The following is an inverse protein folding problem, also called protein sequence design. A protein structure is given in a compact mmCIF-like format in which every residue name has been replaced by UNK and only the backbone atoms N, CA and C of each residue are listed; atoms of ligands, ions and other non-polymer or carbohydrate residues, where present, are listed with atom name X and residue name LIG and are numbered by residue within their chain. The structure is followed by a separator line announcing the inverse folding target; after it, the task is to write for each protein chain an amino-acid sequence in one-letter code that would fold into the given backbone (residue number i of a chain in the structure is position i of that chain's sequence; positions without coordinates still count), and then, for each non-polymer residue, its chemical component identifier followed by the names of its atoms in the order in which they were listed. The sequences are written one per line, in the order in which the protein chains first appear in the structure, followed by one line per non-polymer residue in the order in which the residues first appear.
data_IF_989412838127
#
_entry.id   IF_989412838127
#
_cell.length_a   1.000
_cell.length_b   1.000
_cell.length_c   1.000
_cell.angle_alpha   90.00
_cell.angle_beta   90.00
_cell.angle_gamma   90.00
#
_symmetry.space_group_name_H-M   'P 1'
#
loop_
_entity.id
_entity.type
_entity.pdbx_description
1 polymer ?
#
# COMPACT_ATOMS: atom_id res chain seq x y z
N UNK A 1 8.24 6.06 -20.42
CA UNK A 1 7.41 5.52 -18.99
C UNK A 1 8.08 5.84 -18.07
N UNK A 2 7.19 5.97 -16.72
CA UNK A 2 7.43 6.25 -15.13
C UNK A 2 8.52 4.93 -14.67
N UNK A 3 9.30 5.23 -14.25
CA UNK A 3 10.39 4.28 -13.76
C UNK A 3 10.64 4.88 -12.38
N UNK A 4 10.94 3.99 -11.30
CA UNK A 4 11.54 4.03 -10.54
C UNK A 4 12.33 2.81 -10.24
N UNK A 5 13.19 3.41 -9.37
CA UNK A 5 14.69 2.55 -9.51
C UNK A 5 15.20 2.59 -7.29
N UNK A 6 15.39 1.95 -6.78
CA UNK A 6 15.67 2.15 -5.66
C UNK A 6 16.85 0.79 -5.49
N UNK A 7 18.44 1.32 -5.07
CA UNK A 7 19.62 0.51 -5.62
C UNK A 7 20.51 0.70 -4.04
N UNK A 8 20.26 -0.42 -3.51
CA UNK A 8 21.10 -0.73 -2.49
C UNK A 8 21.08 0.67 -0.87
N UNK A 9 19.84 1.21 -0.81
CA UNK A 9 19.04 2.33 0.13
C UNK A 9 19.19 1.10 1.78
N UNK A 10 19.92 2.17 2.06
CA UNK A 10 20.03 1.88 3.79
C UNK A 10 20.16 3.54 4.35
N UNK A 11 19.75 3.41 5.74
CA UNK A 11 19.13 4.12 6.43
C UNK A 11 19.75 3.64 7.78
N UNK A 12 20.78 4.72 8.20
CA UNK A 12 21.10 4.74 10.42
C UNK A 12 20.51 5.94 11.14
N UNK A 13 19.75 5.56 12.24
CA UNK A 13 19.36 7.18 12.94
C UNK A 13 20.28 6.68 14.41
N UNK A 14 21.74 7.34 14.22
CA UNK A 14 22.61 6.72 15.14
C UNK A 14 23.01 5.72 15.23
N UNK A 15 22.89 4.37 16.39
CA UNK A 15 22.81 2.95 16.49
C UNK A 15 21.88 2.26 15.47
N UNK A 16 20.32 2.99 15.10
CA UNK A 16 19.07 2.29 15.21
C UNK A 16 19.58 2.51 13.46
N UNK A 17 19.66 1.33 12.49
CA UNK A 17 19.51 0.82 11.49
C UNK A 17 18.09 0.86 10.77
N UNK A 18 17.42 1.67 10.30
CA UNK A 18 15.88 1.96 9.97
C UNK A 18 15.85 0.95 8.46
N UNK A 19 16.50 1.08 7.69
CA UNK A 19 16.70 0.33 6.37
C UNK A 19 18.14 -0.10 5.96
N UNK A 20 17.68 -1.65 5.77
CA UNK A 20 19.27 -2.06 4.88
C UNK A 20 18.97 -2.99 3.84
N UNK A 21 20.12 -2.25 3.26
CA UNK A 21 20.08 -2.66 1.42
C UNK A 21 18.87 -2.99 1.09
N UNK A 22 18.23 -1.67 1.17
CA UNK A 22 16.79 -1.89 0.16
C UNK A 22 17.05 -1.40 -1.51
N UNK A 23 16.56 -2.98 -2.06
CA UNK A 23 16.55 -3.22 -3.80
C UNK A 23 14.83 -2.93 -4.30
N UNK A 24 14.52 -2.11 -4.89
CA UNK A 24 13.16 -1.84 -5.85
C UNK A 24 13.37 -1.29 -6.97
N UNK A 25 12.90 -2.28 -8.45
CA UNK A 25 12.97 -1.32 -9.18
C UNK A 25 11.88 -2.05 -9.78
N UNK A 26 11.10 -0.96 -10.71
CA UNK A 26 9.76 -0.47 -11.25
C UNK A 26 9.92 0.07 -12.21
N UNK A 27 9.63 -0.36 -13.64
CA UNK A 27 9.73 0.40 -15.02
C UNK A 27 8.48 0.43 -15.35
N UNK A 28 7.25 0.05 -14.71
CA UNK A 28 5.92 0.28 -15.70
C UNK A 28 4.85 0.57 -14.75
N UNK A 29 3.62 1.31 -14.92
CA UNK A 29 3.13 1.81 -14.24
C UNK A 29 2.41 0.91 -13.97
N UNK A 30 2.02 0.68 -12.31
CA UNK A 30 1.56 -0.41 -11.14
C UNK A 30 1.10 0.08 -9.76
N UNK A 31 0.63 -0.16 -9.30
CA UNK A 31 0.14 -0.48 -7.87
C UNK A 31 0.42 -1.02 -7.35
N UNK A 32 1.99 -0.49 -5.94
CA UNK A 32 2.89 -1.53 -5.32
C UNK A 32 2.37 -0.62 -3.54
N UNK A 33 1.81 -1.71 -3.52
CA UNK A 33 1.66 -1.98 -1.57
C UNK A 33 3.33 -2.53 -1.01
N UNK A 34 3.45 -1.80 -0.06
CA UNK A 34 4.30 -1.73 0.94
C UNK A 34 3.94 -2.23 2.24
N UNK A 35 3.79 -3.30 2.66
CA UNK A 35 3.03 -4.27 3.65
C UNK A 35 4.29 -4.55 4.69
N UNK A 36 3.66 -4.22 6.18
CA UNK A 36 4.65 -4.40 7.74
C UNK A 36 4.03 -3.88 8.36
N UNK A 37 4.23 -4.64 9.15
CA UNK A 37 4.53 -3.90 11.09
C UNK A 37 4.99 -2.34 11.30
N UNK A 38 4.39 -2.15 12.07
CA UNK A 38 4.90 -0.54 12.44
C UNK A 38 6.04 -0.61 13.26
N UNK A 39 7.23 0.51 12.34
CA UNK A 39 8.78 0.12 13.09
C UNK A 39 9.46 -0.52 11.84
N UNK A 40 8.53 -0.79 10.61
CA UNK A 40 9.34 -1.65 9.44
C UNK A 40 10.23 -0.90 8.94
N UNK A 41 10.25 0.39 8.67
CA UNK A 41 10.88 1.18 7.84
C UNK A 41 9.82 1.82 6.51
N UNK A 42 8.53 0.99 6.87
CA UNK A 42 7.63 1.76 5.75
C UNK A 42 7.72 3.42 5.18
N UNK A 43 7.32 3.92 6.44
CA UNK A 43 7.17 5.56 6.28
C UNK A 43 9.11 5.83 5.93
N UNK A 44 10.19 5.50 6.46
CA UNK A 44 11.07 6.07 6.08
C UNK A 44 11.45 5.97 4.91
N UNK A 45 11.54 4.82 3.95
CA UNK A 45 11.89 4.14 2.62
C UNK A 45 10.95 5.09 1.89
N UNK A 46 9.82 5.84 2.12
CA UNK A 46 8.87 6.85 1.49
C UNK A 46 9.32 8.07 1.68
N UNK A 47 9.65 8.66 2.77
CA UNK A 47 10.48 10.04 2.83
C UNK A 47 11.86 9.93 2.74
N UNK A 48 12.21 8.76 2.27
CA UNK A 48 13.39 9.16 1.41
C UNK A 48 13.19 8.82 -0.29
N UNK A 49 12.43 8.08 -0.86
CA UNK A 49 11.49 8.30 -2.31
C UNK A 49 11.18 9.79 -2.46
N UNK A 50 10.66 10.47 -1.47
CA UNK A 50 10.35 11.73 -1.81
C UNK A 50 11.23 12.77 -0.91
N UNK A 51 12.90 12.41 -1.10
CA UNK A 51 13.44 13.50 -0.60
C UNK A 51 13.42 14.07 0.82
N UNK A 52 12.35 13.84 1.81
CA UNK A 52 12.21 14.23 2.87
C UNK A 52 13.19 14.09 4.08
N UNK A 53 13.72 12.44 3.73
CA UNK A 53 15.29 12.05 4.22
C UNK A 53 16.07 11.73 3.31
N UNK A 54 17.09 12.03 3.39
CA UNK A 54 18.49 11.31 2.53
C UNK A 54 18.94 9.89 3.08
N UNK A 55 19.14 8.72 2.51
CA UNK A 55 19.70 7.92 2.80
C UNK A 55 20.75 8.12 3.14
N UNK A 56 21.96 7.12 3.94
CA UNK A 56 23.19 7.08 4.72
C UNK A 56 23.78 6.20 3.56
N UNK A 57 23.27 5.52 2.56
CA UNK A 57 23.92 4.66 1.26
C UNK A 57 22.90 4.90 0.71
N UNK A 58 23.88 3.94 -0.67
CA UNK A 58 22.46 3.94 -1.84
C UNK A 58 22.01 5.13 -2.44
N UNK A 59 21.24 4.57 -3.47
CA UNK A 59 20.54 5.88 -4.30
C UNK A 59 19.25 5.62 -4.56
N UNK A 60 18.37 6.47 -5.20
CA UNK A 60 16.95 6.26 -5.54
C UNK A 60 16.80 7.01 -7.07
N UNK A 61 16.54 6.92 -8.10
CA UNK A 61 15.91 7.13 -9.28
C UNK A 61 14.67 7.37 -9.63
N UNK A 62 14.17 8.44 -10.36
CA UNK A 62 13.26 8.73 -10.19
C UNK A 62 12.99 9.18 -12.17
N UNK A 63 12.42 7.93 -13.13
CA UNK A 63 12.57 8.60 -14.58
C UNK A 63 14.68 8.78 -15.18
N UNK A 64 15.31 7.53 -13.97
CA UNK A 64 16.56 8.19 -14.53
C UNK A 64 17.61 9.05 -13.95
N UNK A 65 16.64 9.99 -13.17
CA UNK A 65 17.17 11.45 -12.46
C UNK A 65 17.38 11.14 -10.78
N UNK A 66 18.37 10.93 -10.32
CA UNK A 66 18.70 10.92 -9.03
C UNK A 66 18.27 11.97 -8.07
N UNK A 67 17.74 11.42 -7.00
CA UNK A 67 16.70 11.98 -6.31
C UNK A 67 17.58 12.88 -5.30
N UNK A 68 18.71 12.56 -5.33
CA UNK A 68 19.51 13.56 -3.72
C UNK A 68 20.18 14.40 -4.57
N UNK A 69 20.53 14.48 -5.71
CA UNK A 69 21.46 14.98 -7.03
C UNK A 69 20.66 15.96 -7.52
N UNK A 70 19.62 15.52 -8.23
CA UNK A 70 18.68 16.75 -8.53
C UNK A 70 17.05 16.80 -8.29
N UNK A 71 17.33 17.24 -6.81
CA UNK A 71 15.26 16.57 -6.36
C UNK A 71 14.70 17.80 -7.12
N UNK A 72 15.03 18.64 -7.81
CA UNK A 72 13.80 19.49 -8.42
C UNK A 72 13.54 18.75 -9.63
N UNK A 73 13.98 18.81 -10.45
CA UNK A 73 13.62 17.67 -11.22
C UNK A 73 12.83 16.26 -10.99
N UNK A 74 13.79 15.45 -10.10
CA UNK A 74 13.01 14.01 -10.25
C UNK A 74 11.73 14.31 -9.13
N UNK A 75 11.66 15.46 -8.26
CA UNK A 75 10.33 15.80 -7.48
C UNK A 75 9.11 16.21 -8.45
N UNK A 76 9.29 17.01 -9.50
CA UNK A 76 8.64 17.75 -10.20
C UNK A 76 7.74 16.13 -10.62
N UNK A 77 8.23 14.79 -11.07
CA UNK A 77 7.16 13.56 -11.35
C UNK A 77 6.37 12.91 -10.36
N UNK A 78 6.72 13.69 -9.53
CA UNK A 78 6.18 13.07 -8.23
C UNK A 78 4.96 13.67 -7.19
N UNK A 79 4.34 12.93 -6.96
CA UNK A 79 2.95 13.47 -6.24
C UNK A 79 3.06 12.69 -4.66
N UNK A 80 3.27 13.12 -3.40
CA UNK A 80 3.01 12.69 -2.42
C UNK A 80 2.14 12.62 -0.83
N UNK A 81 1.65 11.75 -0.40
CA UNK A 81 1.48 12.58 0.98
C UNK A 81 2.01 11.60 1.85
N UNK A 82 3.13 11.59 2.46
CA UNK A 82 3.57 10.99 3.46
C UNK A 82 3.27 12.12 4.86
N UNK A 83 2.86 10.89 5.57
CA UNK A 83 2.52 11.47 6.93
C UNK A 83 0.98 11.49 6.99
N UNK A 84 0.31 12.26 8.19
CA UNK A 84 -0.99 12.77 8.38
C UNK A 84 -0.67 14.65 7.66
N UNK A 85 -2.02 14.76 6.55
CA UNK A 85 -2.05 16.04 5.82
C UNK A 85 -2.20 16.74 6.92
N UNK A 86 -1.43 17.89 7.36
CA UNK A 86 -1.66 18.78 7.91
C UNK A 86 -2.04 20.30 7.01
N UNK A 87 -3.10 20.90 6.84
CA UNK A 87 -3.32 22.17 6.13
C UNK A 87 -3.00 23.09 6.92
N UNK A 88 -3.11 24.37 6.74
CA UNK A 88 -3.32 25.70 7.14
C UNK A 88 -4.84 26.22 7.36
N UNK A 89 -5.48 25.74 8.63
CA UNK A 89 -6.87 25.78 8.82
C UNK A 89 -7.60 27.06 8.68
N UNK A 90 -7.03 27.99 8.13
CA UNK A 90 -7.63 29.58 7.39
C UNK A 90 -7.71 29.47 6.10
N UNK A 91 -7.08 28.49 5.51
CA UNK A 91 -7.29 28.15 3.69
C UNK A 91 -8.26 27.40 3.87
N UNK A 92 -9.18 27.42 3.08
CA UNK A 92 -10.34 26.49 2.18
C UNK A 92 -9.40 25.38 1.48
N UNK A 93 -10.49 24.58 0.98
CA UNK A 93 -9.50 23.38 0.36
C UNK A 93 -9.15 24.02 -1.30
N UNK A 94 -10.09 24.48 -1.81
CA UNK A 94 -9.65 25.16 -2.75
C UNK A 94 -8.70 26.32 -2.80
N UNK A 95 -8.25 26.95 -1.87
CA UNK A 95 -6.95 27.91 -1.82
C UNK A 95 -6.06 27.02 -1.79
N UNK A 96 -5.75 25.74 -0.83
CA UNK A 96 -4.56 24.96 -0.88
C UNK A 96 -4.23 24.30 -1.31
N UNK A 97 -5.20 23.98 -2.90
CA UNK A 97 -5.33 23.42 -4.04
C UNK A 97 -4.14 24.43 -5.45
N UNK A 98 -4.95 25.51 -5.25
CA UNK A 98 -4.66 26.65 -5.91
C UNK A 98 -2.95 27.16 -5.37
N UNK A 99 -2.59 27.04 -4.07
CA UNK A 99 -1.46 27.35 -3.98
C UNK A 99 -0.59 26.22 -4.12
N UNK A 100 -0.61 25.19 -4.23
CA UNK A 100 0.18 24.01 -4.37
C UNK A 100 0.59 24.06 -6.30
N UNK A 101 -0.58 24.29 -6.61
CA UNK A 101 -0.40 24.47 -8.17
C UNK A 101 0.71 25.87 -8.62
N UNK A 102 0.15 26.65 -7.85
CA UNK A 102 1.22 28.38 -8.34
C UNK A 102 2.51 27.32 -8.01
N UNK A 103 2.89 26.95 -6.85
CA UNK A 103 4.44 26.21 -6.75
C UNK A 103 4.58 25.23 -7.85
N UNK A 104 3.81 24.70 -8.29
CA UNK A 104 4.39 23.86 -9.50
C UNK A 104 4.10 24.46 -10.75
N UNK A 105 4.18 25.73 -10.72
CA UNK A 105 4.10 26.52 -12.06
C UNK A 105 2.53 26.73 -12.84
N UNK A 106 1.77 25.95 -12.58
CA UNK A 106 0.52 26.02 -13.50
C UNK A 106 -0.18 27.28 -13.61
N UNK A 107 -0.57 27.65 -14.77
CA UNK A 107 -1.61 28.92 -14.91
C UNK A 107 -2.56 28.75 -13.85
N UNK A 108 -3.80 30.20 -14.11
CA UNK A 108 -5.08 30.07 -13.69
C UNK A 108 -5.76 29.23 -14.25
N UNK A 109 -5.81 29.34 -15.33
CA UNK A 109 -6.80 28.61 -16.11
C UNK A 109 -6.37 26.79 -15.62
N UNK A 110 -5.36 26.20 -15.71
CA UNK A 110 -4.80 25.05 -15.81
C UNK A 110 -5.49 24.57 -14.02
N UNK A 111 -4.98 25.58 -13.45
CA UNK A 111 -5.14 25.25 -11.78
C UNK A 111 -6.83 25.06 -11.63
N UNK A 112 -7.54 25.62 -12.43
CA UNK A 112 -9.18 25.77 -11.83
C UNK A 112 -9.83 24.42 -12.86
N UNK A 113 -9.47 24.40 -13.89
CA UNK A 113 -9.82 22.91 -14.79
C UNK A 113 -9.36 21.86 -13.71
N UNK A 114 -8.17 22.06 -13.09
CA UNK A 114 -7.16 20.74 -12.35
C UNK A 114 -8.12 20.47 -11.06
N UNK A 115 -8.29 21.48 -10.26
CA UNK A 115 -8.95 21.44 -8.56
C UNK A 115 -10.33 20.63 -9.42
N UNK A 116 -11.16 21.32 -10.44
CA UNK A 116 -12.50 20.89 -10.44
C UNK A 116 -12.15 18.94 -10.64
N UNK A 117 -11.37 18.86 -11.48
CA UNK A 117 -11.40 17.57 -12.44
C UNK A 117 -10.60 16.21 -10.40
N UNK A 118 -10.08 16.72 -10.02
CA UNK A 118 -9.16 16.20 -9.05
C UNK A 118 -10.27 16.76 -7.58
N UNK A 119 -10.74 17.66 -7.82
CA UNK A 119 -12.29 17.56 -6.23
C UNK A 119 -13.25 16.27 -7.14
N UNK A 120 -13.63 16.07 -7.88
CA UNK A 120 -14.61 14.93 -8.66
C UNK A 120 -13.71 13.49 -8.34
N UNK A 121 -12.64 13.38 -8.61
CA UNK A 121 -11.64 11.89 -8.73
C UNK A 121 -11.93 11.77 -7.11
N UNK A 122 -11.35 12.62 -6.03
CA UNK A 122 -11.06 12.33 -4.76
C UNK A 122 -12.62 12.77 -3.74
N UNK A 123 -13.97 13.29 -4.46
CA UNK A 123 -14.61 13.31 -3.94
C UNK A 123 -15.45 13.99 -2.95
N UNK A 124 -14.29 15.45 -2.89
CA UNK A 124 -14.47 16.52 -2.38
C UNK A 124 -14.74 17.83 -2.83
N UNK A 125 -15.34 17.84 -4.04
CA UNK A 125 -16.26 18.77 -4.91
C UNK A 125 -17.31 19.61 -3.57
N UNK A 126 -17.64 18.75 -3.01
CA UNK A 126 -19.08 19.73 -2.07
C UNK A 126 -18.74 20.47 -0.38
N UNK A 127 -17.11 20.65 -0.59
CA UNK A 127 -16.43 20.71 0.45
C UNK A 127 -15.17 21.55 0.21
N UNK A 128 -14.66 21.62 -1.32
CA UNK A 128 -13.56 22.94 -1.69
C UNK A 128 -13.30 24.25 -1.13
N UNK A 129 -15.05 24.68 -0.90
CA UNK A 129 -14.99 25.99 -0.32
C UNK A 129 -15.05 26.34 0.97
N UNK A 130 -15.13 25.34 1.82
CA UNK A 130 -15.07 24.98 3.33
C UNK A 130 -13.35 25.62 3.77
N UNK A 131 -13.21 25.89 4.96
CA UNK A 131 -12.02 25.77 5.81
C UNK A 131 -11.46 24.73 5.96
N UNK A 132 -10.55 24.07 5.90
CA UNK A 132 -9.37 23.13 6.00
C UNK A 132 -9.53 22.85 7.70
N UNK A 133 -9.54 23.66 8.61
CA UNK A 133 -9.83 23.29 9.70
C UNK A 133 -11.45 23.00 10.18
N UNK A 134 -11.94 23.01 9.43
CA UNK A 134 -13.71 22.48 9.48
C UNK A 134 -13.31 20.95 9.07
N UNK A 135 -12.47 20.39 8.46
CA UNK A 135 -12.47 19.26 7.71
C UNK A 135 -12.11 17.92 9.12
N UNK A 136 -13.04 17.02 8.24
CA UNK A 136 -13.17 15.83 9.43
C UNK A 136 -11.65 15.20 8.60
N UNK A 137 -10.99 14.08 9.61
CA UNK A 137 -9.91 13.48 9.31
C UNK A 137 -10.04 12.93 7.61
N UNK A 138 -11.03 12.13 7.65
CA UNK A 138 -11.39 11.63 5.96
C UNK A 138 -11.52 13.13 5.36
N UNK A 139 -11.82 13.49 5.17
CA UNK A 139 -11.85 14.83 4.19
C UNK A 139 -10.58 15.77 4.21
N UNK A 140 -9.60 15.71 4.96
CA UNK A 140 -8.46 16.09 4.89
C UNK A 140 -7.67 15.05 4.50
N UNK A 141 -7.62 13.81 4.36
CA UNK A 141 -6.79 12.37 4.01
C UNK A 141 -7.61 12.52 2.11
N UNK A 142 -8.46 12.74 1.73
CA UNK A 142 -9.15 12.96 -0.10
C UNK A 142 -8.54 14.39 0.23
N UNK A 143 -8.62 15.46 0.64
CA UNK A 143 -7.79 16.73 -0.08
C UNK A 143 -6.48 16.45 0.06
N UNK A 144 -5.42 15.62 1.01
CA UNK A 144 -4.26 15.29 1.06
C UNK A 144 -3.87 14.25 -0.35
N UNK A 145 -4.48 13.75 -0.53
CA UNK A 145 -4.62 12.82 -2.14
C UNK A 145 -4.84 13.79 -3.45
N UNK A 146 -5.88 14.45 -3.47
CA UNK A 146 -5.62 15.35 -4.42
C UNK A 146 -4.77 16.36 -4.46
N UNK A 147 -4.74 17.22 -3.44
CA UNK A 147 -2.98 17.73 -3.60
C UNK A 147 -1.62 16.90 -4.31
N UNK A 148 -1.71 15.83 -3.62
CA UNK A 148 -0.23 14.95 -4.32
C UNK A 148 -0.48 14.79 -5.77
N UNK A 149 -2.37 14.57 -6.09
CA UNK A 149 -1.97 14.51 -7.87
C UNK A 149 -1.85 15.67 -8.50
N UNK A 150 -1.76 16.92 -8.20
CA UNK A 150 -1.84 18.02 -8.88
C UNK A 150 -0.65 18.25 -9.68
N UNK A 151 -0.73 18.88 -11.34
CA UNK A 151 0.30 18.71 -12.17
C UNK A 151 0.70 17.37 -12.62
N UNK A 152 -0.24 16.42 -12.42
CA UNK A 152 -0.38 14.80 -12.92
C UNK A 152 0.96 14.19 -12.84
N UNK A 153 1.42 14.05 -11.62
CA UNK A 153 2.64 13.07 -11.38
C UNK A 153 2.53 11.97 -11.92
N UNK A 154 3.63 11.33 -12.52
CA UNK A 154 4.06 10.11 -12.92
C UNK A 154 4.12 8.92 -11.49
N UNK A 155 4.45 9.45 -10.79
CA UNK A 155 4.49 8.68 -9.49
C UNK A 155 4.01 9.23 -8.26
N UNK A 156 3.31 8.48 -7.29
CA UNK A 156 2.12 8.27 -6.53
C UNK A 156 2.82 8.08 -5.38
N UNK A 157 3.09 8.68 -4.27
CA UNK A 157 3.39 8.05 -2.79
C UNK A 157 2.80 8.57 -1.81
N UNK A 158 1.79 7.33 -1.23
CA UNK A 158 1.07 7.17 0.10
C UNK A 158 1.36 6.89 0.84
N UNK A 159 1.62 7.54 2.67
CA UNK A 159 1.42 7.16 3.50
C UNK A 159 0.50 6.66 4.56
N UNK A 160 0.35 5.28 4.47
CA UNK A 160 -0.85 4.55 4.97
C UNK A 160 -2.42 5.90 4.96
N UNK A 161 -2.60 5.86 3.58
CA UNK A 161 -3.47 6.70 3.21
C UNK A 161 -5.44 6.33 3.57
N UNK A 162 -5.19 5.26 4.28
CA UNK A 162 -6.97 4.70 4.72
C UNK A 162 -6.75 4.49 6.10
N UNK A 163 -5.54 5.15 7.25
CA UNK A 163 -5.08 5.14 8.15
C UNK A 163 -6.54 5.77 9.05
N UNK A 164 -6.82 5.79 10.08
CA UNK A 164 -7.57 6.05 11.02
C UNK A 164 -9.05 6.61 10.52
N UNK A 165 -9.54 6.54 9.15
CA UNK A 165 -10.85 6.09 8.23
C UNK A 165 -11.99 5.46 9.10
N UNK A 166 -13.11 5.82 9.04
CA UNK A 166 -14.09 4.83 9.37
C UNK A 166 -13.94 3.99 8.17
N UNK A 167 -15.25 2.81 8.34
CA UNK A 167 -14.65 2.11 7.02
C UNK A 167 -15.49 2.27 6.00
N UNK A 168 -16.38 2.99 5.95
CA UNK A 168 -16.86 3.51 4.68
C UNK A 168 -16.25 4.54 4.13
N UNK A 169 -14.85 5.31 4.86
CA UNK A 169 -14.28 6.03 4.40
C UNK A 169 -13.08 5.69 3.95
N UNK A 170 -12.53 4.20 4.50
CA UNK A 170 -11.79 3.18 3.79
C UNK A 170 -11.83 2.46 2.95
N UNK A 171 -12.92 2.19 2.22
CA UNK A 171 -13.76 1.90 1.40
C UNK A 171 -13.66 2.50 -0.25
N UNK A 172 -13.90 4.01 0.30
CA UNK A 172 -13.76 5.04 -0.36
C UNK A 172 -13.01 5.31 -0.90
N UNK A 173 -11.89 5.90 0.25
CA UNK A 173 -10.01 5.71 -0.43
C UNK A 173 -9.99 4.71 -1.48
N UNK A 174 -10.35 2.91 -1.01
CA UNK A 174 -9.61 2.36 -1.68
C UNK A 174 -10.24 2.36 -3.00
N UNK A 175 -11.30 2.49 -2.88
CA UNK A 175 -11.96 2.64 -4.77
C UNK A 175 -11.50 3.44 -5.58
N UNK A 176 -11.18 4.77 -4.95
CA UNK A 176 -10.29 6.00 -6.18
C UNK A 176 -8.98 5.21 -6.06
N UNK A 177 -8.00 4.79 -5.55
CA UNK A 177 -6.64 3.80 -5.25
C UNK A 177 -7.04 2.84 -6.69
N UNK A 178 -7.98 2.01 -6.33
CA UNK A 178 -8.46 1.33 -7.60
C UNK A 178 -8.67 1.84 -9.07
N UNK A 179 -9.55 2.81 -9.11
CA UNK A 179 -9.57 3.90 -10.06
C UNK A 179 -8.45 4.29 -10.72
N UNK A 180 -7.56 4.89 -10.08
CA UNK A 180 -6.04 5.81 -10.45
C UNK A 180 -5.43 4.48 -11.02
N UNK A 181 -5.71 3.31 -10.32
CA UNK A 181 -4.51 2.13 -11.26
C UNK A 181 -5.06 1.45 -12.33
N UNK A 182 -6.34 1.47 -12.34
CA UNK A 182 -7.15 1.34 -13.79
C UNK A 182 -6.54 2.46 -14.81
N UNK A 183 -6.22 3.42 -14.68
CA UNK A 183 -5.71 4.45 -15.62
C UNK A 183 -4.22 3.73 -16.51
N UNK A 184 -3.43 3.10 -15.46
CA UNK A 184 -1.99 2.43 -16.17
C UNK A 184 -1.59 3.59 -16.67
N UNK A 185 -1.24 4.43 -16.26
CA UNK A 185 -0.46 5.54 -16.75
C UNK A 185 0.58 6.21 -15.67
N UNK A 186 0.83 5.26 -14.37
CA UNK A 186 1.45 5.82 -13.47
C UNK A 186 1.87 4.72 -12.39
N UNK A 187 2.61 5.43 -11.74
CA UNK A 187 3.26 3.93 -10.76
C UNK A 187 2.82 4.57 -9.37
N UNK A 188 2.13 3.96 -8.39
CA UNK A 188 1.33 4.12 -7.61
C UNK A 188 2.25 3.42 -6.06
N UNK A 189 2.58 4.00 -5.00
CA UNK A 189 3.17 3.22 -4.29
C UNK A 189 2.46 4.24 -2.64
N UNK A 190 1.97 2.80 -2.03
CA UNK A 190 1.00 2.88 -0.74
C UNK A 190 1.53 2.09 0.09
N UNK A 191 2.06 2.83 1.59
CA UNK A 191 2.30 1.91 3.01
C UNK A 191 0.71 1.26 3.65
N UNK A 192 0.85 0.22 3.87
CA UNK A 192 -0.01 -0.12 4.47
C UNK A 192 0.79 -1.27 5.73
N UNK A 193 -0.23 -1.71 6.68
CA UNK A 193 -0.25 -2.80 7.83
C UNK A 193 -1.41 -3.79 7.39
N UNK A 194 -2.39 -3.59 6.27
CA UNK A 194 -3.65 -4.23 6.26
C UNK A 194 -3.63 -5.23 4.98
N UNK A 195 -2.81 -6.35 5.62
CA UNK A 195 -3.01 -7.51 3.92
C UNK A 195 -4.05 -7.40 3.18
N UNK A 196 -5.60 -7.34 3.89
CA UNK A 196 -6.59 -6.86 3.01
C UNK A 196 -6.91 -5.73 1.81
N UNK A 197 -5.63 -5.09 2.72
CA UNK A 197 -6.11 -3.45 1.29
C UNK A 197 -4.97 -3.41 0.47
N UNK A 198 -4.05 -3.71 0.91
CA UNK A 198 -2.59 -4.37 -0.42
C UNK A 198 -3.46 -5.65 -1.56
N UNK A 199 -4.29 -6.31 -0.88
CA UNK A 199 -4.96 -7.31 -1.82
C UNK A 199 -5.72 -7.09 -2.76
N UNK A 200 -6.57 -5.89 -2.43
CA UNK A 200 -7.68 -5.55 -3.36
C UNK A 200 -7.38 -4.22 -3.98
N UNK A 201 -6.52 -3.37 -3.97
CA UNK A 201 -5.84 -2.64 -4.39
C UNK A 201 -4.78 -2.59 -5.77
N UNK A 202 -3.77 -3.48 -4.85
CA UNK A 202 -2.10 -3.85 -5.45
C UNK A 202 -2.18 -4.66 -6.89
N UNK A 203 -1.34 -4.13 -7.69
CA UNK A 203 -1.04 -5.25 -8.69
C UNK A 203 0.43 -6.23 -7.68
N UNK A 204 1.30 -5.74 -7.30
CA UNK A 204 2.31 -5.88 -6.79
C UNK A 204 2.46 -5.96 -5.09
N UNK A 205 3.27 -6.34 -4.34
CA UNK A 205 3.32 -6.32 -2.87
C UNK A 205 4.92 -6.76 -2.66
N UNK A 206 5.32 -5.78 -1.67
CA UNK A 206 6.63 -5.69 -1.07
C UNK A 206 5.99 -5.84 0.65
N UNK A 207 6.89 -7.21 1.45
CA UNK A 207 6.68 -6.75 2.48
C UNK A 207 7.80 -6.58 3.46
N UNK A 208 7.87 -5.53 4.11
CA UNK A 208 9.23 -4.91 4.87
C UNK A 208 9.47 -4.79 6.24
N UNK A 209 10.27 -5.76 6.85
CA UNK A 209 10.54 -6.20 8.07
C UNK A 209 11.61 -6.08 8.47
N UNK A 210 11.79 -5.31 9.81
CA UNK A 210 13.31 -4.94 10.59
C UNK A 210 14.25 -3.95 9.28
N UNK A 211 13.86 -2.94 8.48
CA UNK A 211 14.14 -2.49 7.99
C UNK A 211 14.97 -2.85 6.70
N UNK A 212 14.40 -4.10 5.89
CA UNK A 212 14.51 -4.85 4.97
C UNK A 212 13.60 -5.42 4.07
N UNK A 213 13.77 -6.01 2.64
CA UNK A 213 12.14 -6.56 2.22
C UNK A 213 12.73 -7.86 1.99
N UNK A 214 11.08 -8.34 2.59
CA UNK A 214 11.08 -10.03 2.78
C UNK A 214 10.63 -10.68 2.20
N UNK A 215 9.92 -9.68 1.04
CA UNK A 215 9.10 -10.39 0.34
C UNK A 215 8.60 -9.24 -1.03
N UNK A 216 8.48 -10.03 -2.24
CA UNK A 216 7.86 -9.04 -3.34
C UNK A 216 7.68 -9.72 -4.69
N UNK A 217 6.46 -10.05 -4.23
CA UNK A 217 5.87 -10.68 -5.68
C UNK A 217 4.45 -10.08 -6.21
N UNK A 218 4.35 -10.41 -7.44
CA UNK A 218 2.68 -9.79 -8.14
C UNK A 218 1.71 -10.40 -7.50
N UNK A 219 0.72 -9.95 -7.09
CA UNK A 219 -0.36 -10.54 -6.59
C UNK A 219 -1.31 -11.38 -7.22
N UNK A 220 -0.88 -11.31 -8.36
CA UNK A 220 -1.67 -12.39 -9.55
C UNK A 220 -0.76 -14.04 -9.53
N UNK A 221 0.28 -13.98 -8.50
CA UNK A 221 1.46 -15.30 -8.98
C UNK A 221 1.01 -16.11 -7.31
N UNK A 222 0.19 -15.14 -6.44
CA UNK A 222 0.08 -15.39 -4.80
C UNK A 222 -0.94 -16.34 -4.71
N UNK A 223 -0.72 -17.17 -5.42
CA UNK A 223 -1.59 -18.45 -5.15
C UNK A 223 -1.27 -19.51 -4.26
N UNK A 224 -1.99 -19.26 -2.85
CA UNK A 224 -1.41 -20.46 -1.76
C UNK A 224 -1.82 -21.40 -1.93
N UNK A 225 -0.81 -22.75 -1.70
CA UNK A 225 -1.48 -24.02 -1.15
C UNK A 225 -1.83 -23.97 0.38
N UNK A 226 -2.19 -23.38 0.90
CA UNK A 226 -2.67 -23.40 2.23
C UNK A 226 -4.15 -22.94 2.34
N UNK A 227 -4.95 -23.67 3.19
CA UNK A 227 -6.02 -22.99 3.84
C UNK A 227 -6.28 -23.04 5.42
N UNK A 228 -7.41 -22.38 5.60
CA UNK A 228 -7.16 -21.87 7.31
C UNK A 228 -8.74 -22.39 7.09
N UNK A 229 -9.05 -23.01 8.41
CA UNK A 229 -10.54 -23.95 8.49
C UNK A 229 -10.96 -23.46 9.95
N UNK A 230 -12.03 -23.16 10.50
CA UNK A 230 -12.58 -23.40 11.90
C UNK A 230 -13.60 -24.35 11.70
N UNK A 231 -13.49 -24.93 12.61
CA UNK A 231 -14.65 -25.98 12.84
C UNK A 231 -14.04 -26.82 14.00
N UNK A 232 -14.58 -27.90 14.52
CA UNK A 232 -14.76 -28.93 15.33
C UNK A 232 -13.88 -30.34 15.20
N UNK A 233 -12.58 -29.92 15.55
CA UNK A 233 -11.73 -30.83 14.75
C UNK A 233 -11.08 -31.41 16.23
N UNK A 234 -11.92 -32.72 16.59
CA UNK A 234 -11.13 -33.58 17.93
C UNK A 234 -11.25 -34.62 17.33
N UNK A 235 -10.02 -34.86 17.36
CA UNK A 235 -9.15 -36.38 17.09
C UNK A 235 -8.73 -36.21 15.22
N UNK A 236 -8.95 -34.92 14.41
CA UNK A 236 -8.15 -34.76 13.42
C UNK A 236 -6.30 -34.69 13.60
N UNK A 237 -6.16 -36.28 13.37
CA UNK A 237 -4.55 -36.66 13.46
C UNK A 237 -3.87 -36.04 11.76
N UNK A 238 -4.71 -36.95 10.80
CA UNK A 238 -4.48 -36.47 9.03
C UNK A 238 -5.44 -36.73 8.04
N UNK A 239 -5.04 -35.91 7.42
CA UNK A 239 -5.83 -35.35 6.38
C UNK A 239 -4.94 -36.28 4.98
N UNK A 240 -5.80 -36.79 3.60
CA UNK A 240 -4.45 -37.47 2.72
C UNK A 240 -4.27 -36.30 2.00
N UNK A 241 -4.99 -36.03 1.99
CA UNK A 241 -4.99 -34.67 0.58
C UNK A 241 -3.68 -33.30 1.60
N UNK A 242 -3.35 -33.28 2.68
CA UNK A 242 -2.52 -32.45 3.51
C UNK A 242 -1.51 -33.17 3.29
N UNK A 243 -0.44 -31.72 3.17
CA UNK A 243 1.06 -32.29 3.05
C UNK A 243 1.42 -31.82 4.96
N UNK A 244 0.46 -30.81 5.40
CA UNK A 244 1.55 -30.70 6.46
C UNK A 244 -0.40 -29.96 7.43
N UNK A 245 0.04 -29.91 8.91
CA UNK A 245 -1.25 -29.55 9.64
C UNK A 245 -0.81 -29.20 10.83
N UNK A 246 -1.67 -27.78 10.75
CA UNK A 246 -1.11 -26.67 11.97
C UNK A 246 -2.28 -26.71 12.85
N UNK A 247 -2.53 -27.52 14.15
CA UNK A 247 -3.99 -27.07 14.83
C UNK A 247 -3.96 -25.74 15.90
N UNK A 248 -4.72 -25.03 16.37
CA UNK A 248 -4.66 -23.81 17.31
C UNK A 248 -5.89 -23.60 17.45
N UNK A 249 -6.36 -24.34 18.41
CA UNK A 249 -7.74 -24.48 18.92
C UNK A 249 -8.95 -24.95 18.55
N UNK A 250 -10.17 -24.34 18.01
CA UNK A 250 -10.73 -24.49 16.37
C UNK A 250 -10.21 -24.22 15.29
N UNK A 251 -8.98 -24.07 14.84
CA UNK A 251 -8.35 -23.88 13.85
C UNK A 251 -7.35 -24.78 13.46
N UNK A 252 -7.50 -25.40 12.09
CA UNK A 252 -6.59 -26.00 11.66
C UNK A 252 -6.39 -24.67 10.47
N UNK A 253 -4.67 -25.25 10.04
CA UNK A 253 -4.09 -24.52 8.62
C UNK A 253 -3.37 -25.82 8.27
N UNK A 254 -4.22 -26.26 7.02
CA UNK A 254 -3.58 -27.47 6.26
C UNK A 254 -2.80 -26.68 4.83
N UNK A 255 -1.96 -27.42 4.84
CA UNK A 255 -1.01 -27.36 3.28
C UNK A 255 -1.00 -28.45 2.54
N UNK A 256 -1.61 -27.93 1.18
CA UNK A 256 -2.19 -28.67 0.25
C UNK A 256 -1.30 -29.30 -0.39
N UNK A 257 -1.15 -30.99 -0.39
CA UNK A 257 -0.71 -31.49 -1.52
C UNK A 257 0.21 -31.22 -2.65
N UNK A 258 0.82 -31.16 -3.36
CA UNK A 258 0.55 -31.18 -5.17
C UNK A 258 -0.44 -32.03 -5.67
N UNK A 259 -1.30 -31.24 -6.39
CA UNK A 259 -2.55 -31.92 -7.22
C UNK A 259 -4.11 -32.08 -6.54
N UNK A 260 -4.04 -31.64 -4.72
CA UNK A 260 -4.67 -31.90 -3.67
C UNK A 260 -5.96 -30.53 -4.34
N UNK A 261 -7.04 -30.56 -4.08
CA UNK A 261 -7.87 -29.42 -3.98
C UNK A 261 -8.97 -28.80 -2.95
N UNK A 262 -8.63 -27.40 -2.72
CA UNK A 262 -9.74 -27.53 -1.25
C UNK A 262 -11.11 -28.22 -1.19
N UNK A 263 -11.55 -28.39 -2.29
CA UNK A 263 -12.83 -29.29 -2.18
C UNK A 263 -12.68 -30.71 -1.58
N UNK A 264 -11.71 -31.61 -2.04
CA UNK A 264 -11.10 -32.55 -2.14
C UNK A 264 -10.99 -32.54 -0.24
N UNK A 265 -9.77 -31.66 0.35
CA UNK A 265 -9.63 -31.38 1.56
C UNK A 265 -11.05 -31.40 2.32
N UNK A 266 -12.17 -30.62 1.79
CA UNK A 266 -13.00 -30.68 2.98
C UNK A 266 -13.94 -31.66 3.02
N UNK A 267 -13.96 -32.80 1.34
CA UNK A 267 -15.10 -33.75 1.65
C UNK A 267 -14.56 -34.67 2.51
N UNK A 268 -13.20 -34.96 2.32
CA UNK A 268 -12.75 -36.11 3.79
C UNK A 268 -12.99 -35.24 5.07
N UNK A 269 -12.88 -33.72 5.63
CA UNK A 269 -13.16 -33.56 7.01
C UNK A 269 -14.63 -33.82 6.75
N UNK A 270 -15.41 -33.76 5.86
CA UNK A 270 -17.01 -33.98 6.32
C UNK A 270 -17.03 -35.39 6.45
N UNK A 271 -16.63 -36.22 5.84
CA UNK A 271 -17.01 -37.59 5.73
C UNK A 271 -16.21 -38.29 6.94
N UNK A 272 -15.10 -37.66 7.51
CA UNK A 272 -15.01 -37.99 9.09
C UNK A 272 -15.73 -37.40 10.28
N UNK A 273 -16.51 -36.66 9.91
CA UNK A 273 -17.83 -36.16 10.64
C UNK A 273 -17.10 -34.82 11.16
N UNK A 274 -16.36 -34.03 10.66
CA UNK A 274 -15.72 -32.61 11.35
C UNK A 274 -16.85 -31.52 10.85
N UNK A 275 -17.40 -30.56 11.27
CA UNK A 275 -18.22 -29.53 11.59
C UNK A 275 -17.42 -28.24 11.38
N UNK A 276 -17.46 -27.81 9.88
CA UNK A 276 -17.25 -26.71 9.53
C UNK A 276 -18.00 -25.60 9.65
N UNK A 277 -17.56 -24.78 10.14
CA UNK A 277 -17.77 -22.98 10.04
C UNK A 277 -16.94 -21.97 9.22
N UNK A 278 -16.14 -22.23 9.03
CA UNK A 278 -15.67 -21.25 7.92
C UNK A 278 -14.61 -21.52 7.30
N UNK A 279 -14.21 -21.34 5.75
CA UNK A 279 -12.49 -21.57 5.21
C UNK A 279 -12.58 -20.48 4.82
N UNK A 280 -11.31 -20.32 4.68
CA UNK A 280 -10.49 -19.14 4.19
C UNK A 280 -9.02 -19.39 3.51
N UNK A 281 -8.87 -19.48 2.16
CA UNK A 281 -7.65 -19.59 1.33
C UNK A 281 -6.51 -18.96 2.20
N UNK A 282 -5.69 -19.12 2.31
CA UNK A 282 -4.43 -18.29 2.97
C UNK A 282 -3.74 -18.16 1.24
N UNK A 283 -2.91 -17.23 0.91
CA UNK A 283 -1.86 -16.94 -0.20
C UNK A 283 -0.76 -16.82 0.48
N UNK A 284 0.34 -16.47 -0.23
CA UNK A 284 1.55 -16.82 0.14
C UNK A 284 2.14 -15.50 1.13
N UNK A 285 1.35 -13.97 0.44
CA UNK A 285 1.32 -12.78 1.41
C UNK A 285 1.39 -13.14 2.77
N UNK A 286 0.35 -13.78 2.77
CA UNK A 286 -0.82 -14.32 4.45
C UNK A 286 0.44 -14.94 4.98
N UNK A 287 0.84 -16.06 4.61
CA UNK A 287 1.65 -16.61 5.36
C UNK A 287 3.17 -16.34 5.93
N UNK A 288 3.94 -15.50 4.65
CA UNK A 288 4.97 -14.45 4.99
C UNK A 288 4.48 -13.56 6.17
N UNK A 289 3.36 -12.55 5.89
CA UNK A 289 3.38 -11.93 6.86
C UNK A 289 3.17 -12.12 8.50
N UNK A 290 2.34 -13.25 8.47
CA UNK A 290 1.97 -13.80 9.72
C UNK A 290 3.23 -14.44 10.46
N UNK A 291 4.00 -15.22 9.46
CA UNK A 291 5.64 -15.29 10.10
C UNK A 291 6.82 -14.26 10.46
N UNK A 292 6.62 -12.85 9.85
CA UNK A 292 7.24 -12.08 10.71
C UNK A 292 6.38 -11.13 11.96
N UNK A 293 4.80 -11.20 12.47
CA UNK A 293 4.52 -10.83 13.37
C UNK A 293 4.46 -11.86 14.37
N UNK A 294 4.60 -12.92 14.13
CA UNK A 294 4.58 -13.78 15.32
C UNK A 294 5.90 -14.14 16.25
#
# INVERSE_FOLDING_TARGET
MPSLDIMGVSKNFGSLQALKDINLNVDAPQCIGILGPNGAGKTTLLKIITNILKPSEGKILVNGVNVNQNPTKALEKIGALVEQPEFYPYLTGRETMKFVARIKGMSASETSEEIEKLGRITGITGYLDRKTGEYSRGMKQRLGLAVSMIGDPEIIVLDEPTFGLDPRGMKEMRDILISLKEEKTRIILFSTHLISEAREVCDRVIIVDKGEIKFNDEISDMRGNKMRIRGNFKNVTNIPGAKDLTTKGNEITVEMKPGATKNSILSELMEIGVEIDSVEGMDRMEEVYLSLVQ
#
